data_IF_214522574683
#
_entry.id   IF_214522574683
#
_cell.length_a   1.000
_cell.length_b   1.000
_cell.length_c   1.000
_cell.angle_alpha   90.00
_cell.angle_beta   90.00
_cell.angle_gamma   90.00
#
_symmetry.space_group_name_H-M   'P 1'
#
loop_
_entity.id
_entity.type
_entity.pdbx_description
1 polymer ?
#
# COMPACT_ATOMS: atom_id res chain seq x y z
N UNK A 1 -12.96 -11.39 -13.30
CA UNK A 1 -12.76 -10.51 -13.53
C UNK A 1 -10.92 -10.50 -13.61
N UNK A 2 -9.99 -10.16 -14.28
CA UNK A 2 -8.90 -10.36 -14.13
C UNK A 2 -8.21 -8.76 -13.80
N UNK A 3 -7.28 -9.24 -13.19
CA UNK A 3 -6.62 -7.47 -12.59
C UNK A 3 -5.50 -7.68 -13.85
N UNK A 4 -5.80 -6.28 -14.34
CA UNK A 4 -4.64 -5.65 -15.49
C UNK A 4 -3.80 -4.73 -15.13
N UNK A 5 -2.78 -4.83 -15.36
CA UNK A 5 -1.75 -4.09 -15.28
C UNK A 5 -1.03 -4.05 -13.44
N UNK A 6 -1.06 -4.99 -13.28
CA UNK A 6 -0.55 -5.86 -12.37
C UNK A 6 0.85 -5.44 -11.83
N UNK A 7 1.42 -4.85 -11.24
CA UNK A 7 2.68 -4.58 -10.73
C UNK A 7 3.31 -4.77 -9.45
N UNK A 8 4.16 -4.49 -8.77
CA UNK A 8 4.78 -4.83 -7.64
C UNK A 8 5.81 -4.67 -7.18
N UNK A 9 6.17 -3.59 -5.95
CA UNK A 9 7.40 -3.22 -5.72
C UNK A 9 7.71 -3.28 -4.64
N UNK A 10 8.83 -2.81 -4.44
CA UNK A 10 9.18 -3.39 -2.46
C UNK A 10 9.87 -1.18 -2.83
N UNK A 11 9.38 -0.90 -0.98
CA UNK A 11 9.86 0.61 -0.91
C UNK A 11 9.85 1.04 0.60
N UNK A 12 10.95 1.34 1.02
CA UNK A 12 11.01 1.97 2.26
C UNK A 12 9.97 2.78 3.07
N UNK A 13 8.97 2.43 3.88
CA UNK A 13 8.06 3.16 4.12
C UNK A 13 8.10 3.53 5.90
N UNK A 14 8.57 4.57 6.16
CA UNK A 14 9.14 4.77 7.84
C UNK A 14 9.97 3.93 8.25
N UNK A 15 10.97 3.09 7.41
CA UNK A 15 11.77 2.58 7.63
C UNK A 15 11.65 1.34 7.97
N UNK A 16 10.73 1.04 7.02
CA UNK A 16 10.06 -0.48 6.89
C UNK A 16 9.87 -0.94 5.61
N UNK A 17 10.35 -2.39 5.39
CA UNK A 17 10.04 -2.62 4.00
C UNK A 17 8.48 -3.34 3.25
N UNK A 18 7.98 -2.54 2.86
CA UNK A 18 6.68 -2.60 2.51
C UNK A 18 6.50 -2.88 1.27
N UNK A 19 5.47 -3.80 0.33
CA UNK A 19 5.32 -4.09 -0.77
C UNK A 19 4.29 -3.57 -0.88
N UNK A 20 4.06 -2.94 -2.15
CA UNK A 20 3.15 -1.95 -3.04
C UNK A 20 2.47 -2.82 -4.05
N UNK A 21 1.09 -3.27 -4.33
CA UNK A 21 1.28 -3.84 -5.36
C UNK A 21 -0.15 -3.16 -6.11
N UNK A 22 0.08 -2.82 -7.09
CA UNK A 22 -1.48 -2.08 -7.60
C UNK A 22 -1.91 -2.73 -9.66
N UNK A 23 -3.51 -2.72 -9.50
CA UNK A 23 -3.74 -3.30 -10.50
C UNK A 23 -4.49 -2.55 -11.26
N UNK A 24 -5.18 -3.50 -11.74
CA UNK A 24 -6.45 -2.27 -12.69
C UNK A 24 -7.94 -3.46 -12.48
N UNK A 25 -8.81 -2.92 -12.42
CA UNK A 25 -10.35 -3.73 -12.36
C UNK A 25 -11.19 -2.78 -12.96
N UNK A 26 -11.40 -2.86 -14.53
CA UNK A 26 -12.38 -2.48 -15.07
C UNK A 26 -11.55 -0.23 -14.96
N UNK A 27 -12.14 0.39 -14.72
CA UNK A 27 -11.53 1.57 -14.67
C UNK A 27 -11.35 2.33 -13.31
N UNK A 28 -11.18 1.16 -12.43
CA UNK A 28 -10.95 1.76 -10.92
C UNK A 28 -9.49 1.13 -10.74
N UNK A 29 -8.23 1.60 -10.37
CA UNK A 29 -7.39 1.45 -10.03
C UNK A 29 -7.18 0.99 -8.49
N UNK A 30 -5.84 -0.21 -8.22
CA UNK A 30 -6.17 -0.63 -6.88
C UNK A 30 -4.61 -0.49 -6.24
N UNK A 31 -4.61 -0.35 -5.06
CA UNK A 31 -3.40 -0.55 -4.67
C UNK A 31 -3.26 -0.99 -3.08
N UNK A 32 -2.46 -1.96 -2.71
CA UNK A 32 -2.36 -2.32 -1.79
C UNK A 32 -0.94 -2.37 -1.23
N UNK A 33 -0.80 -1.95 0.25
CA UNK A 33 0.39 -1.75 0.86
C UNK A 33 0.82 -3.12 2.10
N UNK A 34 1.46 -4.04 1.85
CA UNK A 34 1.85 -4.51 3.12
C UNK A 34 2.83 -5.09 3.93
N UNK A 35 3.47 -5.35 5.08
CA UNK A 35 4.07 -4.99 5.69
C UNK A 35 5.54 -6.36 5.07
N UNK A 36 6.46 -6.10 4.80
CA UNK A 36 7.23 -7.71 4.38
C UNK A 36 7.58 -8.85 4.96
N UNK A 37 7.47 -7.71 6.87
CA UNK A 37 7.89 -8.92 7.39
C UNK A 37 7.49 -7.83 8.44
N UNK A 38 6.05 -8.86 9.32
CA UNK A 38 6.00 -10.07 9.36
C UNK A 38 4.65 -10.18 7.98
N UNK A 39 4.58 -9.17 7.48
CA UNK A 39 3.97 -10.00 6.14
C UNK A 39 2.12 -9.39 6.04
N UNK A 40 1.93 -8.76 7.43
CA UNK A 40 0.86 -8.59 7.50
C UNK A 40 0.41 -6.90 6.40
N UNK A 41 -1.45 -6.77 6.09
CA UNK A 41 -1.34 -6.22 4.97
C UNK A 41 -2.17 -4.79 5.84
N UNK A 42 -1.11 -3.99 5.26
CA UNK A 42 -1.17 -2.73 5.83
C UNK A 42 -2.47 -1.50 5.86
N UNK A 43 -2.66 -1.64 4.36
CA UNK A 43 -3.81 -0.55 3.46
C UNK A 43 -4.22 -0.67 1.79
N UNK A 44 -5.07 -1.26 1.84
CA UNK A 44 -5.98 -1.20 0.80
C UNK A 44 -6.35 0.40 0.02
N UNK A 45 -6.42 0.77 -0.67
CA UNK A 45 -6.73 1.83 -1.40
C UNK A 45 -7.06 1.81 -2.92
N UNK A 46 -8.29 2.53 -3.42
CA UNK A 46 -8.55 2.88 -4.79
C UNK A 46 -8.49 3.92 -5.30
N UNK A 47 -7.81 4.17 -7.10
CA UNK A 47 -7.71 5.67 -7.17
C UNK A 47 -8.16 5.60 -8.90
N UNK A 48 -8.23 6.74 -9.25
CA UNK A 48 -8.83 6.95 -10.56
C UNK A 48 -7.38 6.67 -11.48
N UNK A 49 -6.31 6.49 -10.74
CA UNK A 49 -4.93 5.98 -11.46
C UNK A 49 -4.37 5.12 -10.57
N UNK A 50 -3.11 4.57 -10.90
CA UNK A 50 -2.35 3.82 -10.51
C UNK A 50 -1.48 4.84 -9.61
N UNK A 51 -0.99 5.83 -10.03
CA UNK A 51 -0.36 7.01 -8.85
C UNK A 51 -1.12 7.20 -8.11
N UNK A 52 -2.79 8.18 -8.24
CA UNK A 52 -3.27 7.78 -7.05
C UNK A 52 -3.70 7.01 -6.16
N UNK A 53 -3.72 5.54 -6.27
CA UNK A 53 -4.36 4.47 -5.63
C UNK A 53 -2.69 4.21 -5.12
N UNK A 54 -1.48 4.20 -5.52
CA UNK A 54 -0.33 4.11 -4.57
C UNK A 54 -0.03 4.96 -3.78
N UNK A 55 0.01 6.14 -4.00
CA UNK A 55 0.15 7.44 -2.98
C UNK A 55 -0.81 7.41 -1.83
N UNK A 56 -1.83 6.86 -1.81
CA UNK A 56 -2.93 7.19 -0.97
C UNK A 56 -2.31 5.56 0.25
N UNK A 57 -2.25 4.52 -0.86
CA UNK A 57 -1.65 3.27 0.21
C UNK A 57 -0.67 3.48 1.17
N UNK A 58 0.63 4.03 0.18
CA UNK A 58 1.36 4.61 0.92
C UNK A 58 1.32 5.56 2.02
N UNK A 59 0.42 6.48 1.53
CA UNK A 59 0.14 7.25 3.09
C UNK A 59 -0.27 6.75 3.97
N UNK A 60 -1.24 5.84 3.55
CA UNK A 60 -1.64 4.94 4.57
C UNK A 60 -0.89 4.22 5.67
N UNK A 61 0.02 3.52 4.89
CA UNK A 61 1.13 2.59 5.69
C UNK A 61 2.09 3.29 6.61
N UNK A 62 2.50 4.41 6.17
CA UNK A 62 3.13 5.65 6.65
C UNK A 62 2.22 5.83 7.73
N UNK A 63 0.95 6.43 7.71
CA UNK A 63 0.61 6.36 8.84
C UNK A 63 0.79 5.11 10.25
N UNK A 64 0.00 4.16 9.67
CA UNK A 64 -0.07 2.67 10.44
C UNK A 64 1.37 2.36 11.10
N UNK A 65 2.53 2.75 10.29
CA UNK A 65 3.70 2.36 10.82
C UNK A 65 4.61 3.41 11.24
N UNK A 66 4.06 4.34 11.05
CA UNK A 66 4.89 5.40 12.18
C UNK A 66 3.69 5.90 13.87
N UNK A 67 3.04 5.26 13.85
CA UNK A 67 2.19 5.59 15.28
C UNK A 67 2.33 4.45 15.57
N UNK A 68 2.77 3.21 15.81
CA UNK A 68 2.71 2.17 16.57
C UNK A 68 3.53 2.91 18.30
N UNK A 69 4.05 3.41 18.26
CA UNK A 69 4.77 3.28 19.51
C UNK A 69 3.93 4.30 20.11
N UNK A 70 3.46 5.03 19.83
CA UNK A 70 3.02 6.20 20.42
C UNK A 70 2.00 5.84 21.41
N UNK A 71 1.97 5.68 21.94
CA UNK A 71 1.04 5.34 22.52
C UNK A 71 1.42 4.20 24.03
N UNK A 72 2.03 4.74 23.70
CA UNK A 72 1.94 4.03 25.18
C UNK A 72 2.14 4.64 25.56
N UNK A 73 1.93 5.37 26.10
CA UNK A 73 2.06 5.57 26.63
C UNK A 73 1.76 6.17 27.43
#
# INVERSE_FOLDING_TARGET
MKAEEYQERKLDVAGWPVNIASYRLGDVWHAKADNVSPGAALARTTGASREEAERKAIARAEELLAKPKRHSV
#
